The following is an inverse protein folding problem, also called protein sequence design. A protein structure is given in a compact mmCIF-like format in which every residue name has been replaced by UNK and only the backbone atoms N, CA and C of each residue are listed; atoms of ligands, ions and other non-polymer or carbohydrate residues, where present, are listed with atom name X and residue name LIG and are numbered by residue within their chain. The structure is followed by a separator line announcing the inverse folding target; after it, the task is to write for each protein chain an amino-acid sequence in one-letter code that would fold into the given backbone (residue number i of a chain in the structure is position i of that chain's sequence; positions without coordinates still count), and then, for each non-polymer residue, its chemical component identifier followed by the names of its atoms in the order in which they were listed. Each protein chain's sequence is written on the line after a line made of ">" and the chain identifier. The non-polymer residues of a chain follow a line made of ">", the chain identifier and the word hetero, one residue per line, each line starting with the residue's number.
data_IF_690108220546
#
_entry.id   IF_690108220546
#
_cell.length_a   1.000
_cell.length_b   1.000
_cell.length_c   1.000
_cell.angle_alpha   90.00
_cell.angle_beta   90.00
_cell.angle_gamma   90.00
#
_symmetry.space_group_name_H-M   'P 1'
#
loop_
_entity.id
_entity.type
_entity.pdbx_description
1 polymer ?
#
# COMPACT_ATOMS: atom_id res chain seq x y z
N UNK A 1 -14.07 -5.51 -14.66
CA UNK A 1 -13.09 -4.21 -14.69
C UNK A 1 -12.87 -3.50 -13.22
N UNK A 2 -11.36 -3.35 -13.07
CA UNK A 2 -11.36 -2.82 -12.03
C UNK A 2 -10.24 -1.44 -11.95
N UNK A 3 -10.77 -1.01 -11.29
CA UNK A 3 -9.90 0.33 -11.17
C UNK A 3 -9.03 0.87 -9.66
N UNK A 4 -7.88 1.28 -9.96
CA UNK A 4 -6.96 1.69 -9.11
C UNK A 4 -6.52 3.06 -9.38
N UNK A 5 -6.52 3.67 -7.73
CA UNK A 5 -6.46 5.37 -7.87
C UNK A 5 -5.50 5.53 -6.73
N UNK A 6 -3.83 5.62 -7.39
CA UNK A 6 -2.77 5.64 -6.56
C UNK A 6 -3.04 7.29 -6.44
N UNK A 7 -2.61 8.23 -5.64
CA UNK A 7 -3.15 9.72 -4.83
C UNK A 7 -1.92 10.14 -4.47
N UNK A 8 -0.74 9.88 -5.25
CA UNK A 8 0.52 9.81 -4.44
C UNK A 8 0.65 11.90 -4.16
N UNK A 9 2.06 12.07 -3.08
CA UNK A 9 2.28 13.09 -3.04
C UNK A 9 3.07 13.72 -4.65
N UNK A 10 3.88 13.05 -5.75
CA UNK A 10 3.95 13.71 -6.61
C UNK A 10 3.34 13.66 -7.77
N UNK A 11 2.62 12.24 -7.53
CA UNK A 11 2.06 12.03 -9.20
C UNK A 11 0.18 11.48 -8.50
N UNK A 12 -0.33 11.63 -9.43
CA UNK A 12 -1.78 11.02 -9.12
C UNK A 12 -1.64 9.51 -10.23
N UNK A 13 -1.93 8.33 -9.71
CA UNK A 13 -2.53 7.44 -10.99
C UNK A 13 -3.51 6.76 -11.03
N UNK A 14 -3.74 6.42 -11.97
CA UNK A 14 -5.16 5.75 -12.43
C UNK A 14 -4.83 4.61 -13.60
N UNK A 15 -5.05 3.24 -12.98
CA UNK A 15 -5.06 2.05 -13.96
C UNK A 15 -6.44 1.55 -14.25
N UNK A 16 -6.51 0.72 -15.16
CA UNK A 16 -7.81 0.24 -15.52
C UNK A 16 -7.21 -0.84 -15.82
N UNK A 17 -7.77 -2.13 -15.08
CA UNK A 17 -7.36 -3.49 -15.78
C UNK A 17 -8.84 -4.42 -15.91
N UNK A 18 -8.78 -5.21 -16.99
CA UNK A 18 -9.76 -6.50 -16.92
C UNK A 18 -9.56 -7.55 -15.87
N UNK A 19 -10.25 -8.30 -15.71
CA UNK A 19 -9.97 -9.49 -14.79
C UNK A 19 -10.45 -10.36 -15.13
N UNK A 20 -9.49 -11.61 -16.08
CA UNK A 20 -9.89 -12.64 -16.76
C UNK A 20 -10.57 -14.18 -15.83
N UNK A 21 -11.18 -15.27 -16.20
CA UNK A 21 -12.14 -15.91 -15.58
C UNK A 21 -10.66 -16.82 -14.76
N UNK A 22 -9.69 -16.86 -15.10
CA UNK A 22 -8.71 -17.26 -14.35
C UNK A 22 -7.92 -16.76 -13.37
N UNK A 23 -8.59 -15.23 -13.27
CA UNK A 23 -7.85 -14.30 -12.55
C UNK A 23 -6.36 -13.32 -12.83
N UNK A 24 -6.64 -14.26 -14.09
CA UNK A 24 -5.49 -12.96 -14.36
C UNK A 24 -5.80 -11.64 -14.95
N UNK A 25 -5.02 -10.58 -14.42
CA UNK A 25 -5.22 -8.91 -14.33
C UNK A 25 -4.38 -8.23 -15.92
N UNK A 26 -5.17 -8.21 -16.80
CA UNK A 26 -4.26 -7.23 -17.58
C UNK A 26 -4.82 -6.07 -18.04
N UNK A 27 -3.87 -4.66 -17.71
CA UNK A 27 -3.84 -3.47 -17.72
C UNK A 27 -4.21 -2.57 -19.44
N UNK A 28 -5.37 -2.44 -19.20
CA UNK A 28 -5.73 -1.65 -20.78
C UNK A 28 -5.79 -0.23 -20.63
N UNK A 29 -5.74 0.41 -19.42
CA UNK A 29 -5.42 1.70 -19.18
C UNK A 29 -4.66 2.35 -18.34
N UNK A 30 -3.75 2.88 -18.64
CA UNK A 30 -2.72 3.95 -17.55
C UNK A 30 -3.07 5.80 -17.75
N UNK A 31 -3.01 6.34 -16.83
CA UNK A 31 -3.42 7.49 -16.48
C UNK A 31 -2.29 8.29 -15.73
N UNK A 32 -1.50 8.90 -15.87
CA UNK A 32 -0.68 9.85 -14.93
C UNK A 32 -0.77 10.95 -14.61
N UNK A 33 -0.65 11.82 -14.03
CA UNK A 33 -1.10 13.46 -14.01
C UNK A 33 -0.03 13.75 -12.50
N UNK A 34 1.00 14.68 -12.51
CA UNK A 34 1.50 15.57 -11.93
C UNK A 34 0.06 15.32 -10.29
N UNK A 35 0.83 15.74 -9.08
CA UNK A 35 0.02 15.63 -7.72
C UNK A 35 -0.29 17.28 -7.66
N UNK A 36 -0.53 18.25 -7.45
CA UNK A 36 -1.20 19.40 -6.41
C UNK A 36 -2.07 18.91 -5.72
N UNK A 37 -1.58 19.77 -4.80
CA UNK A 37 -2.43 19.81 -3.43
C UNK A 37 -2.39 18.40 -2.60
N UNK A 38 -1.18 17.65 -2.30
CA UNK A 38 -1.10 16.82 -1.16
C UNK A 38 0.35 17.06 -1.27
N UNK A 39 0.58 16.85 0.40
CA UNK A 39 2.00 16.85 1.34
C UNK A 39 1.81 16.15 1.92
N UNK A 40 3.32 15.01 1.83
CA UNK A 40 3.26 14.00 2.91
C UNK A 40 2.18 13.00 2.93
N UNK A 41 1.76 12.88 1.86
CA UNK A 41 0.14 11.95 2.07
C UNK A 41 -1.17 12.67 2.28
N UNK A 42 -1.22 13.45 3.14
CA UNK A 42 -2.19 14.41 3.37
C UNK A 42 -2.80 15.52 2.60
N UNK A 43 -4.08 15.64 2.15
CA UNK A 43 -4.61 16.30 1.28
C UNK A 43 -4.54 17.75 2.02
N UNK A 44 -4.07 18.66 1.72
CA UNK A 44 -4.01 20.05 2.06
C UNK A 44 -4.38 21.11 0.93
N UNK A 45 -5.12 20.83 -0.26
CA UNK A 45 -6.11 21.63 -1.21
C UNK A 45 -6.94 20.40 -1.99
N UNK A 46 -7.94 20.41 -1.87
CA UNK A 46 -8.81 19.83 -1.94
C UNK A 46 -9.13 20.00 -3.64
N UNK A 47 -9.19 21.48 -4.04
CA UNK A 47 -9.31 21.48 -5.61
C UNK A 47 -8.08 21.27 -6.40
N UNK A 48 -7.55 21.56 -6.25
CA UNK A 48 -5.95 21.16 -6.56
C UNK A 48 -5.75 19.54 -6.82
N UNK A 49 -5.95 18.90 -5.72
CA UNK A 49 -6.24 17.12 -5.40
C UNK A 49 -7.52 16.71 -6.92
N UNK A 50 -8.72 17.55 -6.41
CA UNK A 50 -9.84 16.96 -7.33
C UNK A 50 -9.32 17.10 -9.17
N UNK A 51 -8.64 18.43 -9.54
CA UNK A 51 -7.93 18.51 -10.70
C UNK A 51 -6.90 17.68 -11.04
N UNK A 52 -6.20 17.31 -10.09
CA UNK A 52 -5.30 16.20 -10.07
C UNK A 52 -5.75 14.37 -10.67
N UNK A 53 -6.52 14.57 -10.03
CA UNK A 53 -7.32 12.90 -9.60
C UNK A 53 -8.16 12.72 -11.33
N UNK A 54 -8.98 13.95 -12.16
CA UNK A 54 -9.68 14.28 -12.88
C UNK A 54 -8.51 13.82 -14.42
N UNK A 55 -7.44 14.58 -14.56
CA UNK A 55 -6.74 14.27 -15.34
C UNK A 55 -5.84 12.86 -14.96
N UNK A 56 -5.78 12.47 -14.25
CA UNK A 56 -5.39 11.39 -14.11
C UNK A 56 -6.06 9.73 -15.11
N UNK A 57 -7.39 10.53 -14.45
CA UNK A 57 -8.77 9.32 -14.85
C UNK A 57 -9.33 9.83 -16.28
N UNK A 58 -8.70 10.34 -16.79
CA UNK A 58 -9.23 11.06 -18.11
C UNK A 58 -8.58 10.65 -19.00
N UNK A 59 -7.11 10.75 -18.52
CA UNK A 59 -6.03 9.90 -19.15
C UNK A 59 -6.29 7.97 -19.48
N UNK A 60 -6.50 7.91 -18.45
CA UNK A 60 -6.77 6.59 -18.20
C UNK A 60 -7.60 6.11 -19.25
N UNK A 61 -9.37 6.53 -18.97
CA UNK A 61 -10.35 6.44 -19.62
C UNK A 61 -9.81 6.56 -21.18
N UNK A 62 -9.21 7.53 -21.72
CA UNK A 62 -8.96 7.26 -22.97
C UNK A 62 -8.04 6.19 -23.45
N UNK A 63 -7.24 6.15 -22.83
CA UNK A 63 -6.25 4.78 -23.14
C UNK A 63 -7.10 3.68 -22.83
N UNK A 64 -7.65 3.11 -21.94
CA UNK A 64 -8.99 1.99 -22.27
C UNK A 64 -9.94 1.88 -22.83
N UNK A 65 -10.36 3.39 -23.39
CA UNK A 65 -11.79 2.98 -24.34
C UNK A 65 -13.17 3.27 -23.35
N UNK A 66 -12.81 3.06 -22.00
CA UNK A 66 -14.21 2.87 -21.13
C UNK A 66 -14.31 4.50 -20.29
N UNK A 67 -15.30 4.47 -19.47
CA UNK A 67 -15.71 4.85 -18.58
C UNK A 67 -15.21 4.73 -16.92
N UNK A 68 -14.47 5.29 -16.30
CA UNK A 68 -14.67 4.99 -15.11
C UNK A 68 -15.78 5.39 -13.95
N UNK A 69 -16.07 4.13 -12.90
CA UNK A 69 -17.33 4.79 -12.45
C UNK A 69 -17.12 4.43 -10.84
N UNK A 70 -16.49 3.86 -10.28
CA UNK A 70 -15.77 3.51 -9.31
C UNK A 70 -14.17 3.39 -8.90
N UNK A 71 -13.64 2.97 -7.95
CA UNK A 71 -12.39 2.84 -7.57
C UNK A 71 -11.70 2.69 -6.41
N UNK A 72 -10.79 1.56 -6.31
CA UNK A 72 -10.08 1.48 -5.46
C UNK A 72 -8.76 2.18 -4.98
N UNK A 73 -8.77 2.83 -3.84
CA UNK A 73 -7.83 3.98 -3.90
C UNK A 73 -7.20 3.70 -2.50
N UNK A 74 -5.44 4.29 -2.76
CA UNK A 74 -4.72 3.85 -2.36
C UNK A 74 -4.43 5.16 -0.95
N UNK A 75 -4.18 5.06 0.17
CA UNK A 75 -3.83 6.12 1.49
C UNK A 75 -2.56 5.67 1.81
N UNK A 76 -1.65 6.66 2.41
CA UNK A 76 -0.70 6.38 2.98
C UNK A 76 -0.49 7.98 3.45
N UNK A 77 0.61 8.00 4.56
CA UNK A 77 0.61 9.69 5.31
C UNK A 77 0.83 9.57 6.96
N UNK A 78 1.48 10.31 7.82
CA UNK A 78 1.83 9.99 9.16
C UNK A 78 0.24 10.50 9.78
N UNK A 79 -0.71 10.01 9.44
CA UNK A 79 -1.89 10.09 10.03
C UNK A 79 -2.10 8.43 9.85
N UNK A 80 -1.45 7.78 9.25
CA UNK A 80 -1.90 6.20 9.51
C UNK A 80 -1.26 6.19 11.25
N UNK A 81 -1.85 5.02 11.52
CA UNK A 81 -1.28 4.34 12.71
C UNK A 81 -1.28 2.97 12.51
N UNK A 82 -1.10 1.77 13.49
CA UNK A 82 -1.19 0.46 13.56
C UNK A 82 -0.26 -0.18 15.07
N UNK A 83 -1.22 -1.24 15.17
CA UNK A 83 -1.30 -1.79 16.53
C UNK A 83 -1.29 -3.45 16.15
N UNK A 84 -0.69 -4.51 17.22
CA UNK A 84 -0.90 -5.45 16.99
C UNK A 84 -1.63 -5.84 18.41
N UNK A 85 -2.78 -6.83 17.86
CA UNK A 85 -4.02 -7.02 18.95
C UNK A 85 -4.30 -8.69 18.77
N UNK A 86 -4.53 -9.14 20.11
CA UNK A 86 -4.82 -10.53 20.40
C UNK A 86 -6.60 -10.59 20.83
N UNK A 87 -7.16 -11.53 20.23
CA UNK A 87 -8.22 -11.55 20.33
C UNK A 87 -8.50 -13.34 20.91
N UNK A 88 -9.51 -13.49 22.15
CA UNK A 88 -9.52 -14.51 22.33
C UNK A 88 -11.39 -15.19 23.11
N UNK A 89 -11.70 -16.51 22.29
CA UNK A 89 -12.93 -17.04 22.30
C UNK A 89 -12.79 -18.04 22.83
N UNK A 90 -13.93 -18.69 23.70
CA UNK A 90 -14.12 -20.25 23.87
C UNK A 90 -14.86 -20.48 22.83
N UNK A 91 -14.52 -21.45 22.14
CA UNK A 91 -15.53 -22.54 21.21
C UNK A 91 -16.81 -23.28 21.83
N UNK A 92 -17.62 -22.85 21.30
CA UNK A 92 -19.09 -23.30 21.38
C UNK A 92 -19.28 -25.20 21.28
N UNK A 93 -18.96 -24.91 19.84
CA UNK A 93 -18.85 -26.84 19.47
C UNK A 93 -17.91 -27.35 19.41
N UNK A 94 -16.80 -27.34 20.16
CA UNK A 94 -15.38 -28.17 20.23
C UNK A 94 -14.95 -28.25 18.63
N UNK A 95 -15.45 -27.46 17.62
CA UNK A 95 -15.05 -27.43 16.70
C UNK A 95 -15.26 -25.69 15.85
N UNK A 96 -14.25 -25.27 15.10
CA UNK A 96 -13.89 -24.08 14.93
C UNK A 96 -15.20 -23.61 13.40
N UNK A 97 -16.02 -23.13 13.92
CA UNK A 97 -17.09 -22.64 13.10
C UNK A 97 -16.54 -20.68 12.62
N UNK A 98 -17.33 -20.85 11.23
CA UNK A 98 -17.19 -19.16 10.84
C UNK A 98 -17.63 -17.92 12.12
N UNK A 99 -18.78 -18.58 12.55
CA UNK A 99 -19.21 -17.63 13.57
C UNK A 99 -17.53 -17.36 14.52
N UNK A 100 -17.29 -18.54 14.74
CA UNK A 100 -16.60 -18.38 16.02
C UNK A 100 -15.16 -17.73 15.40
N UNK A 101 -14.84 -17.63 14.18
CA UNK A 101 -13.99 -16.79 13.39
C UNK A 101 -14.40 -15.25 13.78
N UNK A 102 -15.28 -15.45 13.20
CA UNK A 102 -15.83 -13.45 13.37
C UNK A 102 -15.89 -12.65 14.99
N UNK A 103 -16.05 -13.67 15.99
CA UNK A 103 -16.19 -13.72 16.81
C UNK A 103 -14.82 -13.09 17.93
N UNK A 104 -13.78 -13.97 17.55
CA UNK A 104 -12.33 -13.95 17.61
C UNK A 104 -11.80 -12.90 16.67
N UNK A 105 -12.05 -12.45 15.96
CA UNK A 105 -11.88 -11.18 15.42
C UNK A 105 -12.26 -9.97 16.02
N UNK A 106 -14.05 -10.27 16.10
CA UNK A 106 -14.38 -8.69 17.00
C UNK A 106 -13.51 -8.60 18.11
N UNK A 107 -13.15 -9.96 18.74
CA UNK A 107 -12.73 -9.43 20.42
C UNK A 107 -11.19 -8.94 20.06
N UNK A 108 -10.40 -9.05 18.93
CA UNK A 108 -9.37 -8.79 18.53
C UNK A 108 -9.34 -7.22 18.22
N UNK A 109 -10.58 -6.63 17.88
CA UNK A 109 -10.72 -5.12 17.66
C UNK A 109 -11.24 -3.99 18.66
N UNK A 110 -11.68 -4.86 19.60
CA UNK A 110 -12.17 -4.49 21.18
C UNK A 110 -10.94 -3.76 21.89
N UNK A 111 -10.11 -3.00 21.00
CA UNK A 111 -8.65 -2.35 21.70
C UNK A 111 -9.53 -0.88 21.59
N UNK A 112 -8.93 -0.11 23.06
CA UNK A 112 -9.42 1.49 22.59
C UNK A 112 -8.74 2.38 21.64
N UNK A 113 -9.02 2.70 20.46
CA UNK A 113 -9.04 3.37 19.30
C UNK A 113 -9.17 5.50 19.87
N UNK A 114 -8.20 5.98 19.32
CA UNK A 114 -8.94 7.71 19.72
C UNK A 114 -10.01 8.23 18.59
N UNK A 115 -10.97 8.85 19.10
CA UNK A 115 -12.24 9.13 18.55
C UNK A 115 -12.22 9.85 17.53
N UNK A 116 -10.99 10.26 16.75
CA UNK A 116 -10.83 11.03 15.80
C UNK A 116 -9.99 9.65 14.65
N UNK A 117 -9.77 8.78 15.31
CA UNK A 117 -9.30 7.76 14.12
C UNK A 117 -10.66 6.73 13.56
N UNK A 118 -10.25 5.80 12.51
CA UNK A 118 -11.09 4.59 12.36
C UNK A 118 -10.15 3.87 12.10
N UNK A 119 -10.55 2.04 11.99
CA UNK A 119 -10.21 1.23 11.27
C UNK A 119 -10.27 1.01 9.88
N UNK A 120 -8.69 1.19 9.15
CA UNK A 120 -8.30 1.21 7.79
C UNK A 120 -8.78 -0.69 7.70
N UNK A 121 -7.74 -1.82 8.36
CA UNK A 121 -7.44 -2.26 7.91
C UNK A 121 -7.72 -3.47 9.52
N UNK A 122 -7.85 -4.77 9.32
CA UNK A 122 -7.69 -5.98 10.45
C UNK A 122 -7.19 -7.17 9.74
N UNK A 123 -5.61 -7.06 9.79
CA UNK A 123 -5.03 -8.24 8.79
C UNK A 123 -4.57 -9.31 10.07
N UNK A 124 -5.46 -10.41 10.01
CA UNK A 124 -5.32 -11.69 10.59
C UNK A 124 -3.21 -12.27 10.27
N UNK A 125 -2.52 -12.19 11.23
CA UNK A 125 -1.44 -12.76 11.39
C UNK A 125 -1.12 -14.26 11.54
N UNK A 126 -1.97 -14.80 12.59
CA UNK A 126 -2.08 -16.37 12.90
C UNK A 126 -3.48 -16.34 13.77
N UNK A 127 -3.88 -17.72 13.81
CA UNK A 127 -4.90 -18.23 14.67
C UNK A 127 -3.85 -19.22 15.77
N UNK A 128 -4.61 -19.47 17.39
CA UNK A 128 -4.26 -20.60 18.07
C UNK A 128 -5.43 -21.20 18.39
N UNK A 129 -5.18 -22.56 18.65
CA UNK A 129 -5.97 -23.24 19.13
C UNK A 129 -5.77 -23.84 20.54
N UNK A 130 -6.19 -23.71 21.72
CA UNK A 130 -5.82 -24.16 22.58
C UNK A 130 -3.92 -23.55 23.39
N UNK A 131 -3.04 -24.67 22.95
CA UNK A 131 -2.02 -24.20 23.08
C UNK A 131 -1.08 -24.49 21.21
N UNK A 132 -1.94 -24.35 20.28
CA UNK A 132 -1.27 -24.53 19.06
C UNK A 132 -1.00 -23.44 18.23
N UNK A 133 -0.37 -22.91 18.37
CA UNK A 133 0.16 -21.93 17.55
C UNK A 133 0.72 -21.96 16.21
N UNK A 134 0.46 -20.69 15.43
CA UNK A 134 1.09 -21.14 13.76
C UNK A 134 -0.10 -21.19 12.45
N UNK A 135 -1.30 -21.86 13.51
CA UNK A 135 -2.78 -21.70 12.41
C UNK A 135 -3.02 -20.66 11.78
N UNK A 136 -2.90 -21.13 10.17
CA UNK A 136 -3.68 -19.92 9.23
C UNK A 136 -4.56 -20.20 8.71
N UNK A 137 -5.62 -21.49 8.55
CA UNK A 137 -7.16 -21.61 8.42
C UNK A 137 -7.35 -22.51 9.45
N UNK A 138 -7.90 -22.13 10.74
CA UNK A 138 -8.81 -22.51 11.70
C UNK A 138 -9.86 -23.47 11.54
N UNK A 139 -10.53 -23.13 10.23
CA UNK A 139 -11.88 -23.53 10.10
C UNK A 139 -12.18 -25.27 10.33
N UNK A 140 -13.32 -25.80 11.18
CA UNK A 140 -12.95 -27.08 11.34
C UNK A 140 -12.51 -28.03 12.06
N UNK A 141 -11.30 -27.17 12.88
CA UNK A 141 -10.58 -27.78 13.44
C UNK A 141 -11.12 -27.71 14.76
N UNK A 142 -10.96 -28.81 15.91
CA UNK A 142 -11.21 -29.46 16.52
C UNK A 142 -10.59 -28.77 18.35
N UNK A 143 -11.24 -27.74 19.45
CA UNK A 143 -10.52 -26.93 20.51
C UNK A 143 -11.87 -26.52 21.10
N UNK A 144 -11.29 -25.89 21.77
CA UNK A 144 -11.78 -25.42 23.58
C UNK A 144 -11.46 -23.98 23.37
N UNK A 145 -10.54 -23.49 23.07
CA UNK A 145 -10.33 -21.88 22.68
C UNK A 145 -9.44 -21.76 21.43
N UNK A 146 -10.34 -20.55 21.03
CA UNK A 146 -9.64 -19.78 19.65
C UNK A 146 -9.36 -18.29 20.37
N UNK A 147 -7.78 -18.25 19.37
CA UNK A 147 -7.28 -16.80 19.48
C UNK A 147 -7.06 -16.60 18.23
N UNK A 148 -6.79 -15.24 18.01
CA UNK A 148 -6.32 -14.42 16.72
C UNK A 148 -5.64 -13.23 16.99
N UNK A 149 -4.29 -13.23 16.58
CA UNK A 149 -3.53 -12.38 16.55
C UNK A 149 -3.31 -11.39 15.11
N UNK A 150 -3.88 -10.35 15.57
CA UNK A 150 -4.03 -9.46 14.46
C UNK A 150 -3.27 -8.35 14.14
N UNK A 151 -3.20 -7.58 12.98
CA UNK A 151 -2.32 -6.66 12.76
C UNK A 151 -3.59 -5.27 12.39
N UNK A 152 -3.60 -4.32 13.07
CA UNK A 152 -4.77 -3.27 13.37
C UNK A 152 -4.08 -2.20 12.72
N UNK A 153 -4.81 -1.31 11.56
CA UNK A 153 -4.32 -0.38 10.63
C UNK A 153 -5.39 0.73 11.08
N UNK A 154 -5.14 1.81 11.81
CA UNK A 154 -5.95 2.83 11.58
C UNK A 154 -5.63 4.17 10.91
N UNK A 155 -6.41 4.90 10.83
CA UNK A 155 -6.04 6.09 10.44
C UNK A 155 -6.93 7.71 10.64
N UNK A 156 -6.56 8.58 10.54
CA UNK A 156 -7.17 9.92 10.76
C UNK A 156 -8.90 10.22 10.18
N UNK A 157 -9.96 10.18 11.00
CA UNK A 157 -11.12 10.11 9.91
C UNK A 157 -11.32 10.95 8.91
N UNK A 158 -10.43 12.82 9.43
CA UNK A 158 -11.04 13.29 8.88
C UNK A 158 -10.18 13.39 7.30
N UNK A 159 -8.56 12.74 7.42
CA UNK A 159 -7.56 12.50 6.05
C UNK A 159 -8.11 11.38 5.35
N UNK A 160 -8.88 10.29 5.56
CA UNK A 160 -9.53 9.35 5.36
C UNK A 160 -10.80 9.87 4.03
N UNK A 161 -11.59 11.00 4.95
CA UNK A 161 -13.01 11.45 4.39
C UNK A 161 -12.17 12.52 3.59
N UNK A 162 -11.36 13.19 3.82
CA UNK A 162 -10.68 14.28 2.61
C UNK A 162 -10.35 13.77 1.48
N UNK A 163 -9.79 12.44 1.46
CA UNK A 163 -9.56 11.69 0.17
C UNK A 163 -10.78 11.20 -0.53
N UNK A 164 -11.82 10.29 -0.22
CA UNK A 164 -13.24 10.02 -0.33
C UNK A 164 -13.69 10.84 -0.75
N UNK A 165 -13.74 12.37 -0.37
CA UNK A 165 -14.15 13.62 -0.59
C UNK A 165 -13.81 14.24 -2.21
N UNK A 166 -12.24 14.06 -2.47
CA UNK A 166 -11.71 14.36 -3.68
C UNK A 166 -12.54 13.71 -4.73
N UNK A 167 -12.77 12.09 -4.59
CA UNK A 167 -12.72 11.01 -5.51
C UNK A 167 -14.52 11.13 -5.78
N UNK A 168 -15.23 11.59 -4.78
CA UNK A 168 -16.62 11.66 -5.28
C UNK A 168 -16.94 12.89 -5.68
N UNK A 169 -16.08 13.75 -5.39
CA UNK A 169 -16.25 15.45 -5.99
C UNK A 169 -15.60 15.22 -7.65
N UNK A 170 -14.85 14.44 -8.13
CA UNK A 170 -14.70 13.44 -9.95
C UNK A 170 -15.95 12.80 -9.95
N UNK A 171 -17.02 12.56 -9.58
CA UNK A 171 -18.00 11.81 -9.85
C UNK A 171 -17.88 10.41 -9.56
N UNK A 172 -16.48 9.99 -9.06
CA UNK A 172 -16.33 8.47 -9.09
C UNK A 172 -17.13 7.91 -7.61
N UNK A 173 -17.52 6.65 -7.67
CA UNK A 173 -17.82 5.40 -6.19
C UNK A 173 -16.01 5.26 -5.14
N UNK A 174 -16.55 5.22 -4.10
CA UNK A 174 -14.93 4.24 -3.65
C UNK A 174 -15.22 3.32 -3.28
N UNK A 175 -15.21 2.26 -4.02
CA UNK A 175 -15.41 0.91 -3.64
C UNK A 175 -14.29 0.25 -2.37
N UNK A 176 -13.24 0.55 -2.15
CA UNK A 176 -12.19 0.35 -1.23
C UNK A 176 -11.22 1.61 -0.78
N UNK A 177 -10.48 2.08 0.54
CA UNK A 177 -9.82 2.23 1.05
C UNK A 177 -8.85 1.39 1.39
N UNK A 178 -7.34 1.38 0.73
CA UNK A 178 -6.50 0.20 0.84
C UNK A 178 -5.21 1.03 1.63
N UNK A 179 -4.40 0.68 2.38
CA UNK A 179 -3.51 0.61 3.00
C UNK A 179 -2.47 0.78 1.58
N UNK A 180 -1.12 1.70 1.26
CA UNK A 180 -0.35 1.76 0.08
C UNK A 180 1.07 0.62 0.44
N UNK A 181 1.25 0.79 1.29
CA UNK A 181 2.32 -0.49 2.36
C UNK A 181 1.81 -2.15 1.87
N UNK A 182 0.59 -2.41 1.60
CA UNK A 182 -0.20 -3.66 1.57
C UNK A 182 -0.08 -3.37 0.43
N UNK A 183 -0.92 -2.71 -0.12
CA UNK A 183 -0.89 -2.53 -1.83
C UNK A 183 0.55 -2.90 -2.43
N UNK A 184 1.29 -2.25 -2.14
CA UNK A 184 2.90 -2.38 -2.90
C UNK A 184 3.37 -3.79 -2.66
N UNK A 185 3.22 -4.48 -1.49
CA UNK A 185 3.51 -5.42 -0.90
C UNK A 185 2.99 -6.59 -2.34
N UNK A 186 1.76 -6.49 -2.01
CA UNK A 186 0.75 -6.95 -2.99
C UNK A 186 1.92 -7.66 -4.33
N UNK A 187 2.61 -6.18 -5.08
CA UNK A 187 2.93 -5.89 -6.40
C UNK A 187 4.40 -6.87 -6.48
N UNK A 188 5.23 -6.32 -5.39
CA UNK A 188 6.54 -6.65 -5.38
C UNK A 188 7.00 -7.84 -4.55
N UNK A 189 6.39 -8.35 -3.36
CA UNK A 189 6.90 -9.11 -2.84
C UNK A 189 6.69 -10.72 -3.11
N UNK A 190 7.58 -11.51 -3.27
CA UNK A 190 7.19 -13.39 -3.56
C UNK A 190 6.69 -13.73 -1.95
N UNK A 191 5.86 -14.94 -2.02
CA UNK A 191 5.24 -15.52 -0.87
C UNK A 191 6.45 -16.16 -0.13
N UNK A 192 7.80 -16.32 -0.90
CA UNK A 192 8.90 -16.83 0.05
C UNK A 192 9.55 -15.84 0.52
N UNK A 193 9.48 -14.41 0.23
CA UNK A 193 10.37 -13.47 1.01
C UNK A 193 9.05 -13.11 2.23
N UNK A 194 7.98 -13.15 1.90
CA UNK A 194 6.96 -12.88 3.10
C UNK A 194 6.87 -13.92 4.09
N UNK A 195 7.61 -15.18 3.68
CA UNK A 195 7.54 -16.38 4.88
C UNK A 195 8.59 -16.60 5.08
N UNK A 196 9.92 -16.28 4.81
CA UNK A 196 11.52 -15.96 5.32
C UNK A 196 11.52 -14.59 6.36
N UNK A 197 10.87 -13.35 5.98
CA UNK A 197 10.91 -12.58 6.77
C UNK A 197 11.48 -11.47 6.16
N UNK A 198 10.78 -10.25 5.49
CA UNK A 198 10.93 -9.37 4.41
C UNK A 198 10.82 -7.50 5.17
N UNK A 199 11.33 -6.63 5.32
CA UNK A 199 11.00 -5.59 5.53
C UNK A 199 11.20 -4.93 3.82
N UNK A 200 9.96 -4.03 3.71
CA UNK A 200 9.08 -3.43 2.68
C UNK A 200 9.37 -2.04 2.42
N UNK A 201 10.43 -1.13 1.76
CA UNK A 201 10.49 -0.01 1.80
C UNK A 201 10.13 0.86 0.70
N UNK A 202 9.03 1.78 0.72
CA UNK A 202 8.57 2.06 -0.46
C UNK A 202 8.88 3.53 -0.39
N UNK A 203 9.60 4.03 -1.33
CA UNK A 203 10.46 5.86 -1.26
C UNK A 203 8.99 6.35 -2.32
N UNK A 204 8.66 6.56 -1.61
CA UNK A 204 8.04 8.09 -2.60
C UNK A 204 8.41 9.17 -3.01
N UNK A 205 7.44 10.56 -3.46
CA UNK A 205 7.20 11.64 -3.25
C UNK A 205 7.86 11.98 -1.87
N UNK A 206 6.82 12.45 -1.08
CA UNK A 206 5.96 12.93 0.53
C UNK A 206 6.22 12.05 1.55
N UNK A 207 6.17 10.15 1.76
CA UNK A 207 6.62 9.41 2.17
C UNK A 207 7.43 8.31 1.54
N UNK A 208 7.99 7.77 2.66
CA UNK A 208 8.27 6.28 3.13
C UNK A 208 7.81 5.27 3.51
N UNK A 209 6.95 4.12 2.84
CA UNK A 209 6.19 3.20 3.77
C UNK A 209 6.57 1.85 4.07
N UNK A 210 6.58 1.41 5.34
CA UNK A 210 7.50 0.37 5.48
C UNK A 210 6.37 -0.53 6.01
N UNK A 211 6.91 -1.75 5.41
CA UNK A 211 5.69 -2.60 5.84
C UNK A 211 6.97 -4.30 5.69
N UNK A 212 6.42 -5.34 7.48
CA UNK A 212 7.38 -5.76 8.00
C UNK A 212 6.56 -7.18 7.59
N UNK A 213 7.35 -8.09 6.53
CA UNK A 213 6.26 -9.41 7.22
C UNK A 213 7.21 -10.32 7.48
N UNK A 214 6.77 -11.64 8.07
CA UNK A 214 6.83 -13.11 8.63
C UNK A 214 6.02 -13.35 8.49
N UNK A 215 6.29 -14.92 8.35
CA UNK A 215 5.57 -16.25 7.82
C UNK A 215 4.12 -16.25 6.94
N UNK A 216 4.50 -15.38 6.23
CA UNK A 216 3.59 -15.27 5.41
C UNK A 216 2.51 -13.63 5.82
N UNK A 217 2.79 -13.40 6.73
CA UNK A 217 1.70 -12.33 7.34
C UNK A 217 2.45 -10.81 7.38
N UNK A 218 1.68 -9.78 7.71
CA UNK A 218 2.38 -8.67 7.86
C UNK A 218 2.12 -8.47 9.56
N UNK A 219 3.67 -7.97 10.26
CA UNK A 219 3.76 -7.94 11.76
C UNK A 219 3.89 -6.59 11.83
N UNK A 220 4.18 -5.77 11.18
CA UNK A 220 4.28 -4.28 11.28
C UNK A 220 4.28 -3.73 10.37
N UNK A 221 4.11 -1.90 10.28
CA UNK A 221 3.70 -0.99 9.43
C UNK A 221 4.17 0.37 10.23
N UNK A 222 5.05 0.87 8.74
CA UNK A 222 4.96 2.43 9.66
C UNK A 222 5.41 3.38 8.52
N UNK A 223 5.12 4.64 8.74
CA UNK A 223 4.90 5.82 7.75
C UNK A 223 5.93 6.82 8.17
N UNK A 224 7.26 6.80 7.50
CA UNK A 224 8.62 7.96 7.70
C UNK A 224 8.06 9.38 6.65
N UNK A 225 7.77 10.24 7.51
CA UNK A 225 7.22 11.46 6.53
C UNK A 225 8.86 12.57 5.64
N UNK A 226 9.84 11.40 5.40
CA UNK A 226 11.20 11.83 4.74
C UNK A 226 11.18 10.89 3.48
N UNK A 227 11.04 11.54 1.81
CA UNK A 227 11.23 10.94 0.96
C UNK A 227 11.84 11.99 -0.26
N UNK A 228 11.34 11.51 -1.24
CA UNK A 228 11.81 12.30 -2.91
C UNK A 228 12.26 13.64 -2.60
N UNK A 229 10.54 14.27 -2.22
CA UNK A 229 10.53 15.48 -1.87
C UNK A 229 11.85 16.68 -1.22
N UNK A 230 12.21 15.71 -0.51
CA UNK A 230 13.47 16.47 0.70
C UNK A 230 14.67 16.43 0.29
N UNK A 231 15.17 15.29 -0.72
CA UNK A 231 16.24 15.10 -1.56
C UNK A 231 15.64 16.50 -2.63
N UNK A 232 14.92 16.48 -3.68
CA UNK A 232 15.07 17.93 -4.39
C UNK A 232 14.80 19.21 -3.48
N UNK A 233 14.30 19.21 -2.25
CA UNK A 233 14.70 20.56 -1.60
C UNK A 233 15.86 20.61 -1.28
N UNK A 234 16.77 19.51 -0.82
CA UNK A 234 17.88 19.68 -0.42
C UNK A 234 19.03 19.99 -1.80
N UNK A 235 18.94 19.75 -2.77
CA UNK A 235 19.31 20.17 -4.27
C UNK A 235 18.96 21.56 -4.24
N UNK A 236 17.43 22.02 -4.33
CA UNK A 236 17.57 23.26 -4.82
C UNK A 236 17.83 24.62 -3.74
N UNK A 237 18.27 24.30 -2.84
CA UNK A 237 18.51 25.00 -1.31
C UNK A 237 20.47 24.64 -1.51
N UNK A 238 20.81 23.77 -1.85
CA UNK A 238 22.48 23.86 -2.06
C UNK A 238 22.96 24.26 -3.22
N UNK A 239 22.03 24.40 -4.42
CA UNK A 239 22.48 24.56 -5.60
C UNK A 239 21.82 26.13 -6.16
N UNK A 240 20.75 26.58 -5.20
CA UNK A 240 20.26 27.64 -5.26
C UNK A 240 19.60 27.66 -6.93
N UNK A 241 18.96 26.67 -6.95
CA UNK A 241 18.05 26.42 -8.12
C UNK A 241 16.51 26.31 -8.30
N UNK A 242 16.13 26.80 -9.21
CA UNK A 242 14.67 26.90 -8.86
C UNK A 242 13.97 25.18 -8.11
N UNK A 243 13.01 24.85 -7.92
CA UNK A 243 12.80 23.41 -7.07
C UNK A 243 12.30 22.45 -8.28
N UNK A 244 11.88 23.09 -9.31
CA UNK A 244 11.47 22.51 -10.86
C UNK A 244 12.92 21.75 -11.47
N UNK A 245 13.39 22.63 -11.43
CA UNK A 245 14.96 22.12 -12.11
C UNK A 245 15.87 21.32 -10.70
N UNK A 246 15.40 21.61 -9.92
CA UNK A 246 15.91 20.75 -8.50
C UNK A 246 15.73 18.94 -9.03
N UNK A 247 14.05 19.16 -8.95
CA UNK A 247 13.86 17.69 -9.42
C UNK A 247 14.15 17.17 -10.55
N UNK A 248 14.33 17.68 -11.92
CA UNK A 248 14.76 17.50 -13.16
C UNK A 248 16.05 16.80 -12.92
N UNK A 249 17.24 17.44 -12.34
CA UNK A 249 18.51 17.47 -11.59
C UNK A 249 18.80 15.70 -11.12
N UNK A 250 17.43 16.05 -9.98
CA UNK A 250 17.49 14.74 -9.24
C UNK A 250 16.86 13.40 -9.70
N UNK A 251 16.07 13.36 -10.87
CA UNK A 251 16.01 12.57 -11.38
C UNK A 251 16.81 11.73 -12.76
N UNK A 252 17.40 12.74 -13.13
CA UNK A 252 18.36 12.71 -14.41
C UNK A 252 20.11 12.70 -13.44
N UNK A 253 20.42 13.19 -12.54
CA UNK A 253 22.04 12.74 -12.54
C UNK A 253 22.49 12.89 -11.08
N UNK A 254 21.45 12.58 -10.00
CA UNK A 254 21.62 12.59 -8.71
C UNK A 254 22.01 11.23 -8.23
N UNK A 255 23.08 10.68 -7.59
CA UNK A 255 23.44 9.90 -6.86
C UNK A 255 23.21 9.24 -5.21
N UNK A 256 22.84 8.09 -4.71
CA UNK A 256 22.44 8.21 -3.45
C UNK A 256 24.13 7.88 -2.31
N UNK A 257 25.18 7.64 -3.28
CA UNK A 257 26.49 7.18 -2.78
C UNK A 257 27.52 7.37 -3.65
N UNK A 258 28.03 8.53 -3.46
CA UNK A 258 29.31 9.61 -4.04
C UNK A 258 30.27 8.90 -4.17
N UNK A 259 30.73 7.99 -3.57
CA UNK A 259 31.66 7.16 -4.71
C UNK A 259 31.61 6.67 -5.64
N UNK A 260 30.14 6.24 -6.29
CA UNK A 260 29.50 6.20 -7.45
C UNK A 260 29.30 6.95 -8.66
N UNK A 261 29.88 8.64 -8.17
CA UNK A 261 29.30 9.09 -8.92
C UNK A 261 30.94 9.95 -9.65
N UNK A 262 30.82 9.73 -11.03
CA UNK A 262 32.42 9.98 -11.31
C UNK A 262 32.74 11.93 -11.38
N UNK A 263 34.18 11.77 -10.95
CA UNK A 263 34.63 13.53 -11.00
C UNK A 263 34.44 14.32 -11.75
N UNK A 264 34.85 13.45 -12.88
CA UNK A 264 35.22 14.14 -14.43
C UNK A 264 33.33 14.34 -15.01
N UNK A 265 32.22 13.78 -14.64
CA UNK A 265 30.96 13.86 -15.44
C UNK A 265 30.40 15.71 -14.67
N UNK A 266 30.21 16.60 -15.94
CA UNK A 266 29.73 17.95 -15.14
C UNK A 266 28.18 18.14 -15.74
N UNK A 267 27.36 18.68 -14.94
CA UNK A 267 25.66 18.97 -14.92
C UNK A 267 25.60 20.42 -14.84
N UNK A 268 24.74 21.35 -15.80
CA UNK A 268 24.26 22.17 -15.90
C UNK A 268 23.45 22.64 -14.89
N UNK A 269 23.58 23.59 -14.01
CA UNK A 269 22.33 23.46 -13.18
C UNK A 269 22.19 25.21 -13.83
N UNK A 270 20.62 26.08 -13.60
CA UNK A 270 19.62 26.53 -14.10
C UNK A 270 20.07 27.26 -12.80
N UNK A 271 20.71 28.76 -12.55
CA UNK A 271 20.37 29.42 -11.73
C UNK A 271 18.73 30.14 -11.57
N UNK A 272 18.57 31.08 -10.42
CA UNK A 272 17.55 31.80 -9.82
C UNK A 272 17.81 33.19 -10.93
N UNK A 273 16.84 33.72 -11.24
CA UNK A 273 16.85 34.77 -11.81
C UNK A 273 17.77 34.84 -13.58
N UNK A 274 17.90 35.85 -13.64
CA UNK A 274 18.63 35.91 -15.26
C UNK A 274 20.27 35.55 -14.92
N UNK A 275 20.96 35.06 -13.75
CA UNK A 275 21.98 34.21 -13.82
C UNK A 275 21.95 32.95 -14.88
N UNK A 276 23.49 33.30 -15.72
CA UNK A 276 23.69 31.96 -16.86
C UNK A 276 24.13 30.54 -15.57
N UNK A 277 23.10 29.50 -16.20
CA UNK A 277 24.07 28.17 -15.71
C UNK A 277 25.22 28.03 -15.41
N UNK A 278 25.40 27.63 -14.59
CA UNK A 278 26.80 26.85 -14.20
C UNK A 278 26.79 25.84 -14.00
N UNK A 279 28.03 25.09 -14.38
CA UNK A 279 28.58 23.91 -14.50
C UNK A 279 29.01 23.40 -12.95
N UNK A 280 28.44 22.34 -12.29
CA UNK A 280 29.15 21.33 -11.58
C UNK A 280 29.23 20.07 -11.68
N UNK A 281 30.08 19.23 -10.85
CA UNK A 281 30.14 18.00 -10.58
C UNK A 281 29.58 17.05 -10.44
N UNK A 282 29.27 16.04 -10.86
CA UNK A 282 28.06 15.04 -10.52
C UNK A 282 28.30 15.05 -9.23
N UNK A 283 29.76 14.42 -8.51
CA UNK A 283 29.74 13.75 -7.55
C UNK A 283 29.84 15.34 -6.50
N UNK A 284 30.02 16.40 -6.41
CA UNK A 284 29.13 17.95 -5.70
C UNK A 284 28.21 17.25 -5.55
N UNK A 285 27.07 17.44 -6.47
CA UNK A 285 25.30 16.89 -6.29
C UNK A 285 25.54 15.71 -5.64
N UNK A 286 25.80 14.44 -5.87
CA UNK A 286 25.90 13.27 -5.07
C UNK A 286 26.20 13.59 -3.38
N UNK A 287 27.40 14.34 -3.05
CA UNK A 287 27.54 14.93 -1.93
C UNK A 287 26.35 15.78 -1.26
N UNK A 288 25.66 16.47 -1.69
CA UNK A 288 24.20 16.68 -1.30
C UNK A 288 23.11 15.83 -1.10
N UNK A 289 22.85 14.73 -1.72
CA UNK A 289 21.85 13.68 -1.85
C UNK A 289 22.17 12.76 -1.09
N UNK A 290 23.87 12.21 -0.97
CA UNK A 290 24.04 10.70 0.00
C UNK A 290 23.71 11.58 1.39
N UNK A 291 23.45 12.00 2.19
CA UNK A 291 23.36 12.64 3.05
C UNK A 291 21.58 12.69 3.63
N UNK A 292 20.79 12.72 2.76
CA UNK A 292 19.24 12.39 2.55
C UNK A 292 19.31 11.28 2.66
N UNK A 293 19.68 10.30 2.00
CA UNK A 293 19.35 8.93 1.84
C UNK A 293 20.20 8.14 3.36
N UNK A 294 20.98 8.69 3.67
CA UNK A 294 21.36 8.05 5.01
C UNK A 294 21.19 8.51 6.43
N UNK A 295 20.20 9.70 6.08
CA UNK A 295 18.90 10.21 7.40
C UNK A 295 18.02 9.01 6.74
N UNK A 296 17.19 9.33 5.69
CA UNK A 296 16.34 8.21 5.32
C UNK A 296 16.44 6.86 6.12
N UNK A 297 17.44 5.66 5.22
CA UNK A 297 17.42 4.71 5.87
C UNK A 297 18.25 4.28 7.24
N UNK A 298 18.84 5.71 8.03
CA UNK A 298 19.11 5.59 9.36
C UNK A 298 17.68 5.42 9.78
N UNK A 299 16.56 6.37 9.52
CA UNK A 299 15.37 6.37 10.38
C UNK A 299 14.35 5.28 10.09
N UNK A 300 14.64 4.53 8.71
CA UNK A 300 14.08 3.03 8.45
C UNK A 300 14.83 1.82 9.62
N UNK A 301 16.08 2.15 9.58
CA UNK A 301 16.46 1.11 10.71
C UNK A 301 16.18 1.23 12.07
N UNK A 302 16.10 2.26 12.34
CA UNK A 302 15.77 2.70 13.91
C UNK A 302 14.33 2.40 14.03
N UNK A 303 13.46 2.25 12.86
CA UNK A 303 11.80 2.16 13.10
C UNK A 303 11.97 0.57 13.19
N UNK A 304 12.43 -0.01 11.91
CA UNK A 304 13.00 -1.42 11.94
C UNK A 304 13.18 -1.98 13.48
N UNK A 305 14.59 -1.51 13.69
CA UNK A 305 14.74 -1.48 15.52
C UNK A 305 14.03 -1.86 16.83
N UNK A 306 13.25 -0.56 16.61
CA UNK A 306 11.67 0.07 17.17
C UNK A 306 10.44 -1.32 16.99
N UNK A 307 10.08 -1.88 16.21
CA UNK A 307 9.27 -2.72 16.00
C UNK A 307 9.58 -4.27 16.40
N UNK A 308 11.21 -4.52 16.79
CA UNK A 308 11.61 -5.83 17.27
C UNK A 308 11.61 -6.85 15.98
N UNK A 309 11.91 -6.19 14.52
CA UNK A 309 12.02 -7.51 13.58
C UNK A 309 12.91 -7.27 13.04
N UNK A 310 14.07 -6.50 13.77
CA UNK A 310 15.02 -6.43 12.68
C UNK A 310 15.79 -7.76 12.59
N UNK A 311 16.01 -9.06 13.26
CA UNK A 311 16.70 -10.12 13.48
C UNK A 311 15.77 -11.04 12.54
N UNK A 312 14.29 -10.53 12.25
CA UNK A 312 13.99 -11.92 12.02
C UNK A 312 13.21 -11.73 10.13
N UNK A 313 13.65 -10.44 9.77
CA UNK A 313 13.59 -9.92 8.30
C UNK A 313 14.60 -10.81 7.69
N UNK A 314 14.56 -12.00 7.52
CA UNK A 314 15.88 -12.87 6.80
C UNK A 314 16.57 -12.78 5.49
N UNK A 315 14.80 -12.56 5.04
CA UNK A 315 15.05 -12.17 3.37
C UNK A 315 15.72 -10.68 2.92
N UNK A 316 16.00 -9.82 4.05
CA UNK A 316 16.39 -8.86 3.90
C UNK A 316 15.61 -7.40 3.53
N UNK A 317 15.98 -6.84 2.97
CA UNK A 317 15.30 -5.49 2.19
C UNK A 317 14.67 -5.25 1.30
N UNK A 318 13.44 -4.91 0.72
CA UNK A 318 12.96 -4.72 -0.47
C UNK A 318 12.74 -3.61 -0.78
N UNK A 319 13.61 -2.68 -2.07
CA UNK A 319 13.29 -1.23 -1.96
C UNK A 319 12.38 -1.06 -3.41
N UNK A 320 10.81 -0.12 -3.35
CA UNK A 320 10.29 -0.07 -4.06
C UNK A 320 9.55 1.78 -4.24
N UNK A 321 8.89 1.96 -5.17
CA UNK A 321 8.76 3.27 -5.56
C UNK A 321 9.74 4.29 -5.96
N UNK A 322 8.76 5.31 -6.85
CA UNK A 322 9.83 6.33 -7.64
C UNK A 322 11.55 6.49 -7.14
N UNK A 323 11.51 7.05 -5.66
CA UNK A 323 12.90 7.37 -5.35
C UNK A 323 13.67 6.40 -4.90
N UNK A 324 12.92 5.12 -4.84
CA UNK A 324 14.07 4.45 -4.34
C UNK A 324 15.39 3.37 -5.74
N UNK A 325 14.56 4.10 -7.00
CA UNK A 325 15.54 3.83 -8.46
C UNK A 325 16.95 5.03 -8.34
N UNK A 326 17.14 5.39 -7.56
CA UNK A 326 18.50 6.51 -6.97
C UNK A 326 19.59 5.62 -7.74
N UNK A 327 20.35 5.94 -8.33
CA UNK A 327 21.21 5.28 -8.34
C UNK A 327 22.63 5.37 -6.79
N UNK A 328 22.69 4.25 -6.64
CA UNK A 328 23.45 4.09 -5.63
C UNK A 328 22.64 3.81 -4.04
N UNK A 329 21.83 3.85 -4.27
CA UNK A 329 20.69 3.64 -3.16
C UNK A 329 20.42 2.51 -2.77
N UNK A 330 20.89 1.32 -3.28
CA UNK A 330 20.69 -0.38 -3.07
C UNK A 330 21.83 -0.55 -2.37
N UNK A 331 22.99 -0.17 -2.88
CA UNK A 331 24.77 -0.12 -2.58
C UNK A 331 24.64 0.41 -1.14
N UNK A 332 24.10 1.67 -0.96
CA UNK A 332 23.76 2.60 0.76
C UNK A 332 22.83 1.99 1.79
N UNK A 333 22.14 1.17 0.89
CA UNK A 333 20.83 0.40 2.42
C UNK A 333 21.94 -0.85 2.42
N UNK A 334 22.28 -0.94 1.54
CA UNK A 334 23.15 -2.87 1.95
C UNK A 334 24.24 -1.98 3.10
N UNK A 335 24.91 -1.13 2.57
CA UNK A 335 26.12 -0.62 3.95
C UNK A 335 25.43 -0.12 5.44
N UNK A 336 24.21 0.61 5.59
CA UNK A 336 23.88 0.77 6.44
C UNK A 336 23.15 -0.42 7.26
N UNK A 337 22.10 -1.13 6.66
CA UNK A 337 21.84 -2.26 7.29
C UNK A 337 22.46 -3.16 7.69
N UNK A 338 23.71 -3.81 6.87
CA UNK A 338 24.51 -5.03 6.44
C UNK A 338 23.07 -6.15 6.25
N UNK A 339 22.62 -6.39 5.76
CA UNK A 339 21.74 -7.23 4.68
C UNK A 339 21.44 -6.92 3.59
N UNK A 340 21.11 -7.72 2.86
CA UNK A 340 20.93 -8.43 1.59
C UNK A 340 19.71 -7.11 0.80
N UNK A 341 19.68 -6.39 0.26
CA UNK A 341 18.71 -5.23 -0.50
C UNK A 341 18.38 -5.64 -2.23
N UNK A 342 17.19 -5.50 -2.19
CA UNK A 342 17.04 -5.79 -3.80
C UNK A 342 16.02 -4.33 -3.94
N UNK A 343 16.08 -4.31 -5.27
CA UNK A 343 15.04 -2.86 -5.95
C UNK A 343 14.18 -3.67 -6.74
N UNK A 344 13.15 -3.39 -6.19
CA UNK A 344 11.75 -4.61 -6.56
C UNK A 344 10.92 -3.99 -8.12
N UNK A 345 10.54 -4.76 -8.39
CA UNK A 345 10.05 -4.11 -9.52
C UNK A 345 8.13 -4.91 -9.66
N UNK A 346 7.60 -4.52 -9.69
CA UNK A 346 5.86 -5.10 -9.99
C UNK A 346 6.01 -5.69 -10.58
N UNK A 347 4.95 -6.76 -10.04
CA UNK A 347 4.63 -8.31 -11.33
C UNK A 347 3.19 -8.69 -10.75
N UNK A 348 3.05 -9.72 -11.40
CA UNK A 348 1.62 -10.05 -11.76
C UNK A 348 -0.06 -9.39 -12.23
N UNK A 349 0.64 -8.40 -12.86
CA UNK A 349 -0.17 -8.30 -14.25
C UNK A 349 0.48 -8.15 -15.25
N UNK A 350 -0.31 -8.39 -16.37
CA UNK A 350 0.03 -8.33 -18.17
C UNK A 350 -0.68 -6.97 -18.64
N UNK A 351 -0.21 -6.53 -19.89
CA UNK A 351 -0.62 -5.19 -20.48
C UNK A 351 0.59 -4.14 -20.93
N UNK A 352 0.66 -2.93 -20.97
CA UNK A 352 1.69 -2.49 -21.19
C UNK A 352 3.28 -2.48 -20.49
N UNK A 353 3.96 -2.96 -21.02
CA UNK A 353 4.80 -3.92 -20.30
C UNK A 353 6.28 -3.36 -19.86
N UNK A 354 6.33 -1.96 -20.83
CA UNK A 354 7.80 -1.19 -20.36
C UNK A 354 7.11 -0.35 -19.09
N UNK A 355 5.27 -0.38 -18.57
CA UNK A 355 5.32 0.90 -17.70
C UNK A 355 4.97 0.13 -16.52
N UNK A 356 4.96 -1.34 -16.68
CA UNK A 356 4.36 -1.75 -15.48
C UNK A 356 5.28 -2.46 -14.33
N UNK A 357 6.52 -2.60 -15.81
CA UNK A 357 8.01 -2.64 -14.60
C UNK A 357 8.47 -1.60 -13.86
N UNK A 358 8.01 -0.84 -13.82
CA UNK A 358 8.61 0.48 -13.06
C UNK A 358 8.17 0.80 -11.75
N UNK A 359 8.91 0.28 -10.84
CA UNK A 359 8.61 1.02 -9.48
C UNK A 359 7.90 2.19 -8.77
N UNK A 360 7.74 2.78 -10.22
CA UNK A 360 7.19 4.29 -9.42
C UNK A 360 5.23 3.58 -9.18
N UNK A 361 4.90 2.58 -9.82
CA UNK A 361 3.37 2.26 -10.21
C UNK A 361 3.11 0.94 -9.28
N UNK A 362 4.31 0.41 -7.89
CA UNK A 362 3.75 -0.40 -7.08
C UNK A 362 2.82 -0.48 -6.62
N UNK A 363 2.49 0.48 -5.85
CA UNK A 363 1.23 1.06 -5.00
C UNK A 363 0.21 0.98 -6.54
N UNK A 364 -0.01 1.61 -7.60
CA UNK A 364 -1.37 1.00 -8.50
C UNK A 364 -1.28 -0.41 -9.07
N UNK A 365 -0.51 -0.80 -9.15
CA UNK A 365 -0.45 -2.40 -9.50
C UNK A 365 -1.20 -3.03 -8.44
N UNK A 366 -0.40 -3.13 -7.11
CA UNK A 366 -1.08 -3.67 -5.73
C UNK A 366 -2.27 -3.55 -5.35
N UNK A 367 -2.75 -1.98 -5.56
CA UNK A 367 -4.57 -1.79 -5.89
C UNK A 367 -5.27 -2.91 -6.43
N UNK A 368 -4.54 -2.45 -7.61
CA UNK A 368 -5.40 -3.81 -8.58
C UNK A 368 -5.47 -4.98 -8.52
N UNK A 369 -4.23 -5.92 -7.85
CA UNK A 369 -4.01 -7.21 -7.26
C UNK A 369 -4.82 -7.29 -6.14
N UNK A 370 -4.74 -6.43 -5.22
CA UNK A 370 -5.81 -6.47 -3.58
C UNK A 370 -7.16 -6.08 -4.52
N UNK A 371 -7.90 -5.68 -5.63
CA UNK A 371 -9.34 -5.46 -6.29
C UNK A 371 -9.42 -7.23 -6.94
N UNK A 372 -8.75 -7.30 -7.59
CA UNK A 372 -8.86 -8.36 -8.16
C UNK A 372 -9.01 -10.14 -7.21
N UNK A 373 -8.43 -10.00 -5.99
CA UNK A 373 -8.39 -11.01 -5.03
C UNK A 373 -9.97 -11.02 -4.33
N UNK A 374 -9.85 -9.67 -3.94
CA UNK A 374 -11.91 -9.71 -3.43
C UNK A 374 -12.79 -9.69 -4.63
N UNK A 375 -12.50 -9.69 -5.83
CA UNK A 375 -13.68 -9.65 -6.49
C UNK A 375 -13.77 -11.13 -6.67
N UNK A 376 -12.76 -11.80 -7.03
CA UNK A 376 -13.13 -13.75 -7.22
C UNK A 376 -13.47 -13.97 -5.84
N UNK A 377 -13.70 -13.70 -5.00
CA UNK A 377 -13.81 -14.09 -3.12
C UNK A 377 -15.62 -13.97 -3.63
N UNK A 378 -15.44 -12.24 -3.64
CA UNK A 378 -17.49 -12.06 -4.12
C UNK A 378 -18.19 -12.95 -4.64
N UNK A 379 -17.07 -13.00 -5.83
CA UNK A 379 -18.20 -14.31 -6.91
C UNK A 379 -18.33 -15.73 -6.49
N UNK A 380 -17.43 -16.21 -5.65
CA UNK A 380 -17.15 -17.88 -5.17
C UNK A 380 -18.38 -17.89 -4.27
N UNK A 381 -18.60 -16.91 -3.63
CA UNK A 381 -19.88 -16.82 -2.28
C UNK A 381 -20.81 -16.51 -2.39
N UNK A 382 -21.28 -15.59 -3.90
CA UNK A 382 -22.04 -15.85 -4.39
C UNK A 382 -22.69 -17.04 -5.20
N UNK A 383 -21.71 -17.74 -5.70
CA UNK A 383 -22.07 -19.33 -6.08
C UNK A 383 -22.42 -20.39 -5.47
N UNK A 384 -21.46 -19.99 -4.56
CA UNK A 384 -22.32 -21.44 -3.13
C UNK A 384 -23.07 -20.97 -2.35
N UNK A 385 -24.04 -20.13 -2.65
CA UNK A 385 -25.13 -19.73 -2.20
C UNK A 385 -26.08 -20.15 -3.15
N UNK A 386 -26.09 -20.42 -4.07
CA UNK A 386 -27.35 -21.36 -4.71
C UNK A 386 -27.49 -22.39 -5.20
N UNK A 387 -26.27 -22.70 -4.65
CA UNK A 387 -25.94 -24.56 -4.40
C UNK A 387 -26.80 -24.66 -3.58
N UNK A 388 -26.84 -24.25 -2.50
CA UNK A 388 -27.76 -24.71 -1.48
C UNK A 388 -29.52 -24.17 -0.85
N UNK A 389 -30.08 -23.51 -2.02
CA UNK A 389 -31.19 -22.91 -2.75
C UNK A 389 -32.42 -23.60 -3.53
N UNK A 390 -31.12 -24.92 -3.65
CA UNK A 390 -32.62 -25.28 -4.68
C UNK A 390 -32.66 -27.07 -3.70
N UNK A 391 -32.69 -27.39 -2.76
CA UNK A 391 -33.50 -28.56 -1.74
C UNK A 391 -34.10 -28.17 -0.32
N UNK A 392 -34.53 -26.89 -0.43
CA UNK A 392 -36.16 -26.42 0.47
C UNK A 392 -36.86 -25.99 -0.03
N UNK A 393 -37.66 -26.57 -1.07
CA UNK A 393 -39.14 -26.60 -0.89
C UNK A 393 -40.40 -26.48 -0.10
N UNK A 394 -41.58 -26.02 0.20
CA UNK A 394 -42.32 -26.33 0.60
C UNK A 394 -41.98 -25.87 2.61
N UNK A 395 -42.31 -24.41 3.25
CA UNK A 395 -43.31 -24.25 3.99
C UNK A 395 -43.49 -22.34 4.39
N UNK A 396 -44.09 -21.95 4.18
CA UNK A 396 -45.09 -21.17 4.89
C UNK A 396 -44.42 -19.44 4.97
N UNK A 397 -45.06 -18.94 4.12
CA UNK A 397 -45.96 -17.28 4.65
C UNK A 397 -46.21 -16.87 5.44
N UNK A 398 -45.86 -15.36 6.01
CA UNK A 398 -46.71 -14.53 6.74
C UNK A 398 -45.14 -14.17 7.78
N UNK A 399 -44.62 -13.23 7.87
CA UNK A 399 -44.94 -11.89 8.79
C UNK A 399 -43.48 -10.54 8.23
N UNK A 400 -44.06 -9.83 7.76
CA UNK A 400 -44.17 -8.45 7.93
C UNK A 400 -43.06 -7.71 8.69
N UNK A 401 -42.24 -6.90 8.04
CA UNK A 401 -41.57 -5.57 7.97
C UNK A 401 -41.06 -5.23 9.69
N UNK A 402 -39.79 -4.67 9.86
CA UNK A 402 -39.35 -3.58 10.01
C UNK A 402 -37.86 -3.80 10.71
N UNK A 403 -36.86 -2.20 9.75
CA UNK A 403 -35.73 -2.11 10.54
C UNK A 403 -34.81 -2.30 10.88
N UNK A 404 -33.28 -2.26 9.91
CA UNK A 404 -32.62 -1.48 10.34
C UNK A 404 -31.48 -1.15 9.32
N UNK A 405 -30.91 -0.28 9.19
CA UNK A 405 -29.72 0.27 8.49
C UNK A 405 -28.80 0.34 8.18
N UNK A 406 -28.25 -0.30 9.38
CA UNK A 406 -27.18 0.09 10.01
C UNK A 406 -26.37 -1.35 10.07
N UNK A 407 -26.96 -2.44 9.80
CA UNK A 407 -26.23 -3.61 9.32
C UNK A 407 -25.74 -4.53 7.80
N UNK A 408 -25.61 -3.31 6.76
CA UNK A 408 -24.78 -3.15 5.80
C UNK A 408 -23.53 -3.01 5.69
N UNK A 409 -22.83 -2.56 6.74
CA UNK A 409 -21.43 -2.05 6.53
C UNK A 409 -20.46 -3.12 7.11
N UNK A 410 -21.05 -3.95 8.26
CA UNK A 410 -20.40 -5.21 8.96
C UNK A 410 -19.85 -6.10 8.01
N UNK A 411 -20.92 -6.78 6.68
CA UNK A 411 -21.24 -7.89 6.49
C UNK A 411 -19.86 -7.70 4.84
N UNK A 412 -19.73 -6.26 4.89
CA UNK A 412 -19.02 -6.09 3.28
C UNK A 412 -17.01 -6.48 3.94
N UNK A 413 -16.50 -6.42 5.32
CA UNK A 413 -15.44 -6.32 5.81
C UNK A 413 -15.06 -7.64 6.03
N UNK A 414 -15.70 -8.16 6.74
CA UNK A 414 -15.78 -9.80 7.30
C UNK A 414 -15.87 -10.84 5.75
N UNK A 415 -16.25 -10.31 4.58
CA UNK A 415 -15.71 -10.99 3.49
C UNK A 415 -13.84 -10.89 2.95
N UNK A 416 -13.85 -9.92 3.43
CA UNK A 416 -12.14 -9.15 3.05
C UNK A 416 -11.18 -9.86 3.95
N UNK A 417 -11.67 -10.07 5.36
CA UNK A 417 -10.59 -10.90 5.73
C UNK A 417 -10.75 -12.47 5.49
N UNK A 418 -11.66 -12.93 5.06
CA UNK A 418 -11.73 -14.15 4.77
C UNK A 418 -10.78 -14.74 3.71
N UNK A 419 -10.63 -13.36 2.25
CA UNK A 419 -9.72 -13.62 1.10
C UNK A 419 -8.58 -13.38 1.79
N UNK A 420 -8.21 -12.49 2.27
CA UNK A 420 -6.63 -12.66 2.82
C UNK A 420 -6.50 -14.20 3.21
N UNK A 421 -6.28 -14.99 3.83
CA UNK A 421 -6.41 -15.80 4.25
C UNK A 421 -6.82 -16.77 3.36
N UNK A 422 -7.63 -16.92 2.42
CA UNK A 422 -7.48 -18.05 1.35
C UNK A 422 -6.28 -17.77 0.29
N UNK A 423 -6.31 -16.05 0.19
CA UNK A 423 -5.32 -16.02 -0.69
C UNK A 423 -4.28 -15.92 -1.23
N UNK A 424 -3.71 -16.00 0.34
CA UNK A 424 -1.86 -16.52 0.54
C UNK A 424 -1.59 -17.73 1.05
N UNK A 425 -2.53 -18.26 0.91
CA UNK A 425 -2.55 -20.16 1.31
C UNK A 425 -2.46 -21.18 -0.27
#
# INVERSE_FOLDING_TARGET
>A
MIVALDIGTSKVVCMVAEVGGDGSVDVVGVGSHPSRGLKRGVVVNIESTVQSIQRAVEAAELMAGCKVHSVTVGISGSHIDSHNSHGIVALQSREVTESDLDRVIEAAQAIAIPADQRILHILPQEYLIDNQEGIKEPRGMSGVRLEAKVHLVTGATNAIQNIEKCVRRCGLEVDAVVLEQLASGYAVLTDDEKDLGVCMVDIGGGTTDIAVFTQGAIRHTAVIPVAGDQVSNDIAMALRTPMQHAEQIKMKYACALAQLARPDETIKVPSVGDRPPRDLSRQALAEVVEPRYEELFTLVQAELRRSGFEDLVAAGLVLTGGTSKMEGAVELAEEIFHMPVRLARPSGVSGVDDLLTNPIYATAIGLLLYSADNDLVQSVDAHSGDDMALTADERLEHRTEQKDSSGKQLGSWMSRVKTWVQGNF
#
